data_IF_975715452959
#
_entry.id   IF_975715452959
#
_cell.length_a   1.000
_cell.length_b   1.000
_cell.length_c   1.000
_cell.angle_alpha   90.00
_cell.angle_beta   90.00
_cell.angle_gamma   90.00
#
_symmetry.space_group_name_H-M   'P 1'
#
loop_
_entity.id
_entity.type
_entity.pdbx_description
1 polymer ?
#
# COMPACT_ATOMS: atom_id res chain seq x y z
N UNK A 1 2.57 16.46 -8.34
CA UNK A 1 3.90 17.41 -7.60
C UNK A 1 5.07 16.84 -8.19
N UNK A 2 5.19 15.42 -8.29
CA UNK A 2 6.81 14.96 -7.98
C UNK A 2 7.24 14.72 -9.73
N UNK A 3 6.56 14.86 -10.65
CA UNK A 3 6.22 14.45 -12.16
C UNK A 3 6.76 16.19 -13.03
N UNK A 4 5.28 16.80 -12.58
CA UNK A 4 5.55 18.22 -12.72
C UNK A 4 6.95 19.31 -12.59
N UNK A 5 7.39 18.55 -10.86
CA UNK A 5 8.31 19.84 -10.30
C UNK A 5 9.80 19.36 -10.73
N UNK A 6 9.73 17.28 -11.25
CA UNK A 6 10.69 16.98 -12.06
C UNK A 6 10.71 17.51 -13.62
N UNK A 7 9.79 18.89 -14.03
CA UNK A 7 10.32 18.73 -15.50
C UNK A 7 9.44 17.73 -16.58
N UNK A 8 8.53 16.81 -16.22
CA UNK A 8 7.60 16.71 -16.83
C UNK A 8 6.52 17.51 -17.13
N UNK A 9 5.57 17.30 -18.69
CA UNK A 9 4.71 17.71 -19.11
C UNK A 9 3.62 16.98 -18.13
N UNK A 10 2.50 17.94 -17.98
CA UNK A 10 1.09 17.34 -16.63
C UNK A 10 0.66 16.16 -18.05
N UNK A 11 0.33 16.50 -19.21
CA UNK A 11 0.05 15.26 -20.05
C UNK A 11 0.67 13.60 -19.58
N UNK A 12 1.96 14.14 -19.41
CA UNK A 12 2.76 12.95 -19.09
C UNK A 12 2.28 12.60 -17.51
N UNK A 13 2.60 13.35 -16.94
CA UNK A 13 2.01 12.71 -15.46
C UNK A 13 0.52 12.47 -15.30
N UNK A 14 -0.16 12.81 -16.10
CA UNK A 14 -1.60 11.95 -16.07
C UNK A 14 -1.48 11.03 -16.73
N UNK A 15 -0.51 10.70 -17.96
CA UNK A 15 -0.71 9.12 -18.69
C UNK A 15 -0.40 8.27 -17.29
N UNK A 16 0.94 8.54 -16.40
CA UNK A 16 1.50 7.46 -15.49
C UNK A 16 0.33 7.13 -14.44
N UNK A 17 -0.09 8.32 -14.14
CA UNK A 17 -1.48 8.57 -13.26
C UNK A 17 -2.73 7.20 -13.40
N UNK A 18 -2.99 7.45 -14.50
CA UNK A 18 -4.16 6.91 -15.60
C UNK A 18 -3.37 5.42 -15.57
N UNK A 19 -1.97 4.47 -15.69
CA UNK A 19 -1.55 3.81 -15.61
C UNK A 19 -1.35 2.90 -14.09
N UNK A 20 -0.94 3.64 -13.37
CA UNK A 20 -1.07 3.37 -11.92
C UNK A 20 -2.27 3.02 -11.45
N UNK A 21 -3.68 3.59 -11.91
CA UNK A 21 -5.28 3.42 -11.76
C UNK A 21 -5.71 1.96 -12.25
N UNK A 22 -5.15 1.46 -13.94
CA UNK A 22 -4.96 0.53 -14.14
C UNK A 22 -4.89 -0.49 -13.98
N UNK A 23 -3.63 -0.45 -13.61
CA UNK A 23 -2.85 -1.58 -12.68
C UNK A 23 -3.74 -1.75 -11.21
N UNK A 24 -4.07 -0.74 -11.04
CA UNK A 24 -5.05 -0.93 -9.72
C UNK A 24 -5.95 -1.25 -9.67
N UNK A 25 -6.72 -1.59 -10.76
CA UNK A 25 -8.02 -2.53 -10.91
C UNK A 25 -7.54 -3.89 -11.10
N UNK A 26 -6.21 -4.33 -11.32
CA UNK A 26 -5.94 -5.54 -12.19
C UNK A 26 -5.47 -5.71 -10.75
N UNK A 27 -4.53 -5.42 -9.75
CA UNK A 27 -3.51 -5.73 -8.40
C UNK A 27 -5.13 -5.98 -7.37
N UNK A 28 -6.21 -5.30 -7.24
CA UNK A 28 -7.22 -5.79 -6.50
C UNK A 28 -8.11 -6.63 -6.80
N UNK A 29 -8.18 -7.13 -8.37
CA UNK A 29 -9.11 -7.95 -8.44
C UNK A 29 -7.54 -9.91 -8.51
N UNK A 30 -6.71 -9.96 -8.50
CA UNK A 30 -5.32 -10.90 -8.31
C UNK A 30 -5.20 -10.89 -6.58
N UNK A 31 -5.30 -9.51 -5.77
CA UNK A 31 -5.35 -9.84 -4.60
C UNK A 31 -6.31 -10.72 -3.92
N UNK A 32 -7.48 -10.51 -4.43
CA UNK A 32 -8.86 -11.28 -4.36
C UNK A 32 -8.96 -12.74 -4.26
N UNK A 33 -8.02 -12.93 -5.33
CA UNK A 33 -8.07 -14.83 -5.64
C UNK A 33 -6.63 -14.90 -5.10
N UNK A 34 -5.69 -14.40 -4.77
CA UNK A 34 -4.69 -14.84 -4.16
C UNK A 34 -5.23 -14.69 -2.43
N UNK A 35 -5.86 -14.27 -1.89
CA UNK A 35 -6.63 -14.20 -0.86
C UNK A 35 -7.34 -15.47 -0.61
N UNK A 36 -7.89 -16.07 -1.92
CA UNK A 36 -8.88 -16.72 -1.55
C UNK A 36 -7.95 -18.65 -1.56
N UNK A 37 -6.74 -18.42 -2.17
CA UNK A 37 -5.43 -19.40 -2.16
C UNK A 37 -4.94 -20.13 -1.17
N UNK A 38 -4.17 -18.50 -0.81
CA UNK A 38 -3.12 -18.74 -0.07
C UNK A 38 -2.92 -18.02 1.73
N UNK A 39 -4.82 -17.11 1.82
CA UNK A 39 -5.17 -16.35 2.93
C UNK A 39 -5.22 -15.42 2.87
N UNK A 40 -6.14 -14.25 3.78
CA UNK A 40 -6.05 -12.76 3.85
C UNK A 40 -4.69 -12.63 3.91
N UNK A 41 -4.08 -12.76 5.07
CA UNK A 41 -3.12 -12.01 6.05
C UNK A 41 -2.17 -12.51 5.30
N UNK A 42 -1.96 -13.53 4.62
CA UNK A 42 -0.11 -13.85 3.86
C UNK A 42 -0.42 -12.98 2.42
N UNK A 43 -1.49 -12.45 2.13
CA UNK A 43 -1.88 -11.51 0.65
C UNK A 43 -1.65 -9.96 1.19
N UNK A 44 -1.65 -9.98 2.44
CA UNK A 44 -2.01 -8.14 3.07
C UNK A 44 -0.52 -8.44 3.20
N UNK A 45 0.31 -9.37 3.78
CA UNK A 45 1.89 -8.77 3.77
C UNK A 45 2.70 -8.75 2.63
N UNK A 46 1.85 -9.71 1.57
CA UNK A 46 2.66 -9.80 -0.02
C UNK A 46 2.53 -8.69 -0.71
N UNK A 47 0.89 -8.13 -0.42
CA UNK A 47 1.25 -6.75 -1.29
C UNK A 47 1.63 -5.73 -0.26
N UNK A 48 1.77 -5.50 0.76
CA UNK A 48 2.60 -4.58 1.76
C UNK A 48 4.00 -4.42 1.39
N UNK A 49 4.82 -5.99 1.37
CA UNK A 49 6.11 -5.63 0.49
C UNK A 49 6.18 -5.33 -0.51
N UNK A 50 5.38 -5.60 -1.48
CA UNK A 50 5.30 -4.88 -2.60
C UNK A 50 4.98 -3.41 -2.99
N UNK A 51 4.69 -2.85 -1.73
CA UNK A 51 4.37 -1.10 -2.00
C UNK A 51 5.04 -0.64 -1.47
N UNK A 52 5.93 -1.33 -0.07
CA UNK A 52 6.80 -0.53 0.51
C UNK A 52 8.07 -0.21 -0.53
N UNK A 53 8.10 -1.46 -1.32
CA UNK A 53 9.47 -1.46 -1.84
C UNK A 53 9.01 -0.38 -3.91
N UNK A 54 8.33 -0.10 -3.88
CA UNK A 54 7.95 0.38 -5.03
C UNK A 54 7.52 1.85 -4.40
N UNK A 55 7.17 2.11 -3.23
CA UNK A 55 7.24 3.65 -2.42
C UNK A 55 8.81 3.75 -2.72
N UNK A 56 9.50 3.11 -1.94
CA UNK A 56 10.90 3.62 -1.87
C UNK A 56 11.61 3.92 -3.37
N UNK A 57 11.20 2.54 -4.19
CA UNK A 57 12.24 3.20 -5.93
C UNK A 57 11.63 4.39 -6.23
N UNK A 58 10.41 5.07 -6.08
CA UNK A 58 9.47 6.27 -6.98
C UNK A 58 10.78 6.85 -7.14
N UNK A 59 11.79 7.89 -6.10
CA UNK A 59 12.53 9.20 -6.22
C UNK A 59 13.53 8.81 -6.67
N UNK A 60 14.24 7.43 -7.16
CA UNK A 60 15.37 7.12 -7.68
C UNK A 60 14.54 6.84 -9.43
N UNK A 61 13.80 7.07 -10.23
CA UNK A 61 13.19 6.72 -11.58
C UNK A 61 13.15 7.85 -12.16
N UNK A 62 14.44 8.40 -13.10
CA UNK A 62 14.44 9.81 -13.58
C UNK A 62 13.69 9.42 -15.77
N UNK A 63 13.58 8.34 -15.48
CA UNK A 63 13.40 7.86 -17.38
C UNK A 63 11.72 7.40 -17.36
N UNK A 64 11.06 8.18 -18.69
CA UNK A 64 10.02 7.76 -18.83
C UNK A 64 9.31 6.49 -18.70
N UNK A 65 10.10 5.23 -19.21
CA UNK A 65 9.39 4.20 -19.03
C UNK A 65 9.50 3.17 -17.38
N UNK A 66 10.57 3.68 -16.91
CA UNK A 66 10.65 3.11 -15.40
C UNK A 66 9.49 4.09 -14.55
N UNK A 67 9.13 4.58 -15.02
CA UNK A 67 7.93 5.90 -13.99
C UNK A 67 6.52 4.97 -14.72
N UNK A 68 6.39 4.38 -15.76
CA UNK A 68 5.17 4.02 -15.86
C UNK A 68 5.21 2.72 -15.46
N UNK A 69 6.68 1.59 -15.28
CA UNK A 69 6.92 0.63 -14.92
C UNK A 69 6.36 0.37 -13.29
N UNK A 70 7.08 1.46 -12.48
CA UNK A 70 7.17 1.69 -10.96
C UNK A 70 5.31 2.46 -11.03
N UNK A 71 4.91 2.99 -11.42
CA UNK A 71 3.39 3.30 -11.54
C UNK A 71 2.48 2.09 -11.39
N UNK A 72 2.90 1.25 -12.53
CA UNK A 72 1.85 -0.28 -12.93
C UNK A 72 2.20 -1.14 -11.31
N UNK A 73 3.47 -1.20 -11.35
CA UNK A 73 3.78 -2.04 -10.11
C UNK A 73 3.39 -1.25 -8.54
N UNK A 74 3.53 -0.23 -8.04
CA UNK A 74 2.72 0.67 -6.88
C UNK A 74 1.37 0.61 -7.00
N UNK A 75 0.09 0.87 -8.17
CA UNK A 75 -0.91 0.98 -8.60
C UNK A 75 -1.47 -0.60 -8.18
N UNK A 76 -1.26 -1.57 -8.62
CA UNK A 76 -0.70 -3.09 -8.40
C UNK A 76 -1.10 -3.73 -7.18
N UNK A 77 0.08 -3.11 -6.57
CA UNK A 77 0.42 -3.78 -4.84
C UNK A 77 -0.34 -2.94 -3.98
N UNK A 78 -0.47 -1.40 -4.10
CA UNK A 78 -1.67 -0.03 -3.33
C UNK A 78 -2.64 -0.53 -3.39
N UNK A 79 -3.49 -0.75 -4.68
CA UNK A 79 -4.98 -1.62 -4.46
C UNK A 79 -5.01 -3.60 -4.21
N UNK A 80 -3.98 -4.13 -4.07
CA UNK A 80 -4.29 -5.35 -3.24
C UNK A 80 -4.00 -5.23 -1.65
N UNK A 81 -3.05 -4.10 -1.12
CA UNK A 81 -3.06 -4.02 0.02
C UNK A 81 -4.42 -3.31 0.67
N UNK A 82 -5.42 -2.49 -0.18
CA UNK A 82 -6.96 -1.95 0.10
C UNK A 82 -7.48 -2.95 0.11
N UNK A 83 -7.33 -3.58 -0.69
CA UNK A 83 -8.58 -5.13 -0.69
C UNK A 83 -7.91 -5.75 0.50
N UNK A 84 -6.67 -6.72 0.53
CA UNK A 84 -6.64 -7.28 1.81
C UNK A 84 -7.05 -7.00 3.04
N UNK A 85 -6.79 -5.71 3.71
CA UNK A 85 -6.55 -4.95 4.68
C UNK A 85 -8.17 -5.68 5.00
N UNK A 86 -9.03 -4.76 4.03
CA UNK A 86 -10.87 -5.13 4.74
C UNK A 86 -10.99 -6.78 5.00
N UNK A 87 -10.33 -7.41 4.17
CA UNK A 87 -11.02 -8.71 4.13
C UNK A 87 -10.28 -9.81 5.38
N UNK A 88 -9.16 -8.81 5.39
CA UNK A 88 -8.68 -9.36 6.95
C UNK A 88 -9.37 -9.08 8.28
N UNK A 89 -9.66 -7.54 8.37
CA UNK A 89 -10.46 -7.19 9.36
C UNK A 89 -12.10 -7.82 9.53
N UNK A 90 -12.50 -8.22 8.22
CA UNK A 90 -13.53 -9.08 8.54
C UNK A 90 -13.67 -10.77 8.76
N UNK A 91 -12.27 -11.26 8.43
CA UNK A 91 -12.23 -12.20 9.17
C UNK A 91 -11.86 -12.75 10.43
N UNK A 92 -11.19 -11.46 10.90
CA UNK A 92 -10.88 -11.48 12.11
C UNK A 92 -11.60 -11.30 13.59
N UNK A 93 -13.33 -10.99 13.20
CA UNK A 93 -14.36 -10.93 14.18
C UNK A 93 -15.28 -11.65 13.53
N UNK A 94 -16.15 -11.79 14.76
CA UNK A 94 -17.17 -12.62 13.96
C UNK A 94 -18.46 -11.76 12.85
N UNK A 95 -19.17 -12.32 12.41
CA UNK A 95 -19.70 -11.93 11.47
C UNK A 95 -21.00 -10.77 11.90
N UNK A 96 -21.63 -10.87 12.94
CA UNK A 96 -21.78 -9.49 13.93
C UNK A 96 -21.23 -8.33 13.67
N UNK A 97 -19.44 -8.39 14.37
CA UNK A 97 -19.02 -7.13 14.41
C UNK A 97 -18.36 -6.80 13.00
N UNK A 98 -18.48 -7.43 11.69
CA UNK A 98 -17.71 -7.85 10.36
C UNK A 98 -17.73 -6.00 9.90
N UNK A 99 -18.81 -5.80 9.73
CA UNK A 99 -19.19 -4.14 9.47
C UNK A 99 -18.59 -3.16 10.11
N UNK A 100 -18.54 -3.25 11.74
CA UNK A 100 -17.65 -2.54 12.12
C UNK A 100 -16.55 -2.31 12.01
N UNK A 101 -15.78 -3.28 11.82
CA UNK A 101 -14.42 -3.85 12.04
C UNK A 101 -13.76 -3.57 10.17
N UNK A 102 -14.58 -3.20 9.49
CA UNK A 102 -14.45 -2.78 8.09
C UNK A 102 -14.51 -1.39 8.37
N UNK A 103 -15.43 -0.63 9.02
CA UNK A 103 -15.58 0.88 8.56
C UNK A 103 -14.56 0.93 10.11
N UNK A 104 -13.71 0.67 11.36
CA UNK A 104 -13.30 1.49 11.27
C UNK A 104 -11.82 1.48 10.57
N UNK A 105 -11.53 -0.31 10.03
CA UNK A 105 -10.27 -0.08 9.01
C UNK A 105 -10.17 0.71 8.12
N UNK A 106 -11.25 1.32 7.41
CA UNK A 106 -11.19 1.95 6.28
C UNK A 106 -11.19 3.32 7.53
N UNK A 107 -11.59 4.10 8.64
CA UNK A 107 -11.60 5.28 8.81
C UNK A 107 -10.10 5.21 9.40
N UNK A 108 -9.46 4.40 9.43
CA UNK A 108 -8.38 4.78 10.31
C UNK A 108 -6.75 4.56 8.69
N UNK A 109 -7.26 3.75 7.58
CA UNK A 109 -7.28 4.20 6.24
C UNK A 109 -7.08 5.82 5.98
N UNK A 110 -8.29 6.41 5.99
CA UNK A 110 -8.59 7.33 5.54
C UNK A 110 -7.41 8.54 6.23
N UNK A 111 -8.24 8.44 7.45
CA UNK A 111 -6.72 9.35 8.30
C UNK A 111 -5.51 8.83 8.09
N UNK A 112 -5.02 8.15 7.86
CA UNK A 112 -3.51 7.61 7.56
C UNK A 112 -2.99 8.00 6.37
N UNK A 113 -4.14 7.96 5.45
CA UNK A 113 -4.14 9.08 3.74
C UNK A 113 -3.43 10.46 4.05
N UNK A 114 -4.57 11.04 5.08
CA UNK A 114 -4.57 12.55 5.28
C UNK A 114 -3.35 12.44 6.44
N UNK A 115 -2.82 11.98 7.21
CA UNK A 115 -1.17 12.60 7.80
C UNK A 115 -0.19 11.97 6.83
N UNK A 116 -0.55 10.99 5.91
CA UNK A 116 0.66 10.73 5.16
C UNK A 116 1.05 11.78 4.21
N UNK A 117 -0.46 12.36 3.61
CA UNK A 117 -0.08 14.11 2.63
C UNK A 117 0.62 14.70 3.36
N UNK A 118 -0.01 14.85 4.51
CA UNK A 118 0.10 16.32 5.24
C UNK A 118 1.77 15.88 6.00
N UNK A 119 2.53 15.03 6.13
CA UNK A 119 3.58 14.95 6.41
C UNK A 119 4.66 14.66 5.29
N UNK A 120 4.05 14.12 3.99
CA UNK A 120 4.80 14.11 2.97
C UNK A 120 5.20 15.17 2.23
N UNK A 121 4.03 16.03 2.57
CA UNK A 121 3.71 18.12 2.41
C UNK A 121 5.58 18.63 2.94
N UNK A 122 5.14 18.17 4.26
CA UNK A 122 5.99 18.95 5.28
C UNK A 122 7.18 18.38 5.30
N UNK A 123 7.67 17.69 5.00
CA UNK A 123 8.88 17.00 4.44
C UNK A 123 9.22 17.96 3.51
N UNK A 124 8.64 17.72 2.26
CA UNK A 124 8.91 18.78 1.20
C UNK A 124 9.22 20.15 1.06
N UNK A 125 8.29 20.95 2.00
CA UNK A 125 9.02 21.99 2.39
C UNK A 125 10.06 22.24 3.49
N UNK A 126 10.64 21.42 4.16
CA UNK A 126 11.37 21.33 5.30
C UNK A 126 12.82 20.64 4.31
N UNK A 127 12.38 19.80 3.06
CA UNK A 127 14.23 19.63 2.72
C UNK A 127 13.84 19.83 1.30
N UNK A 128 13.01 20.61 0.62
CA UNK A 128 12.58 20.99 -0.70
C UNK A 128 13.23 19.65 -1.96
N UNK A 129 12.61 18.75 -1.29
CA UNK A 129 12.91 17.37 -1.95
C UNK A 129 12.16 16.18 -1.90
N UNK A 130 11.41 15.53 -2.49
CA UNK A 130 10.57 14.45 -2.53
C UNK A 130 10.75 12.97 -1.89
N UNK A 131 12.59 13.23 -1.61
CA UNK A 131 13.28 11.43 -1.36
C UNK A 131 12.59 11.19 0.07
N UNK A 132 12.89 12.35 1.17
CA UNK A 132 12.20 12.68 2.02
C UNK A 132 11.11 12.17 2.68
N UNK A 133 10.14 12.39 1.38
CA UNK A 133 8.59 12.09 1.92
C UNK A 133 8.48 9.93 1.67
N UNK A 134 9.36 10.09 0.58
CA UNK A 134 9.23 8.74 0.00
C UNK A 134 9.90 7.96 0.77
N UNK A 135 11.06 7.88 1.55
CA UNK A 135 11.61 7.50 2.69
C UNK A 135 10.55 7.39 3.77
N UNK A 136 10.13 8.37 4.20
CA UNK A 136 9.26 8.53 5.45
C UNK A 136 8.06 7.36 5.38
N UNK A 137 7.00 7.78 3.95
CA UNK A 137 6.44 6.56 3.58
C UNK A 137 6.66 4.86 3.59
N UNK A 138 8.20 4.78 3.31
CA UNK A 138 8.19 3.03 3.38
C UNK A 138 8.94 2.77 4.33
N UNK A 139 9.21 3.84 5.58
CA UNK A 139 9.51 3.73 6.48
C UNK A 139 8.20 3.22 7.48
N UNK A 140 7.28 3.88 7.29
CA UNK A 140 5.87 3.29 7.48
C UNK A 140 5.30 2.07 7.23
N UNK A 141 5.44 2.11 5.59
CA UNK A 141 5.22 0.69 4.87
C UNK A 141 6.13 -0.56 5.95
N UNK A 142 7.52 -0.26 6.44
CA UNK A 142 8.41 -0.97 6.43
C UNK A 142 7.86 -1.87 8.25
N UNK A 143 7.04 -0.65 9.14
CA UNK A 143 6.57 -0.73 10.53
C UNK A 143 5.55 -1.28 10.25
N UNK A 144 4.51 -1.32 9.57
CA UNK A 144 3.21 -1.78 9.00
C UNK A 144 3.58 -3.65 9.02
N UNK A 145 4.96 -4.07 8.16
CA UNK A 145 4.93 -5.13 7.79
C UNK A 145 5.51 -5.71 9.00
N UNK A 146 6.09 -5.43 10.25
CA UNK A 146 6.91 -5.50 11.88
C UNK A 146 5.78 -5.98 11.93
N UNK A 147 4.63 -5.20 12.53
CA UNK A 147 3.32 -5.78 13.14
C UNK A 147 2.31 -6.42 12.43
N UNK A 148 2.35 -6.65 11.23
CA UNK A 148 1.71 -8.19 10.25
C UNK A 148 2.29 -9.03 10.12
N UNK A 149 3.56 -9.08 10.47
CA UNK A 149 4.66 -9.89 10.71
C UNK A 149 4.57 -10.70 11.80
N UNK A 150 4.53 -10.24 13.33
CA UNK A 150 4.56 -10.41 14.67
C UNK A 150 2.73 -10.75 14.60
N UNK A 151 1.70 -10.65 14.04
CA UNK A 151 0.19 -10.83 14.30
C UNK A 151 0.43 -12.31 13.77
N UNK A 152 1.00 -12.58 12.36
CA UNK A 152 1.19 -13.99 11.24
C UNK A 152 1.69 -14.96 12.45
N UNK A 153 2.66 -14.95 12.99
CA UNK A 153 3.66 -15.50 14.35
C UNK A 153 2.69 -15.98 14.93
N UNK A 154 1.92 -15.10 15.56
CA UNK A 154 0.83 -14.91 16.97
C UNK A 154 -0.27 -16.17 16.60
N UNK A 155 -0.64 -15.86 15.52
CA UNK A 155 -1.86 -16.20 15.22
C UNK A 155 -1.58 -18.01 14.58
N UNK A 156 -0.19 -18.36 13.76
CA UNK A 156 0.32 -19.96 13.60
C UNK A 156 0.56 -20.48 15.25
N UNK A 157 0.74 -20.11 15.91
CA UNK A 157 1.59 -20.15 17.27
C UNK A 157 0.42 -20.66 17.60
N UNK A 158 -1.12 -20.18 18.17
CA UNK A 158 -2.40 -20.36 18.45
C UNK A 158 -2.75 -21.46 17.29
N UNK A 159 -2.75 -21.28 16.71
CA UNK A 159 -2.93 -22.89 15.79
C UNK A 159 -2.22 -24.00 15.82
N UNK A 160 -0.84 -24.20 16.67
CA UNK A 160 -0.41 -25.21 16.99
C UNK A 160 -0.53 -25.98 18.10
N UNK A 161 -1.68 -24.95 18.92
CA UNK A 161 -1.55 -25.22 20.59
C UNK A 161 -3.47 -25.89 20.58
N UNK A 162 -4.10 -25.95 19.21
CA UNK A 162 -5.35 -26.52 18.89
C UNK A 162 -5.32 -27.94 18.87
N UNK A 163 -4.11 -27.71 17.81
CA UNK A 163 -4.20 -28.83 16.82
C UNK A 163 -3.32 -30.05 17.59
#
# INVERSE_FOLDING_TARGET
>A
PLLTDASFSEDFAASVFLVLMLFGIVGRIFSGKLGDIIGALPTYILMSIGQTITVLGFPYIDFKIGLFIIAAAFGFTYSGVMSAILVCARMMVSAKLAGRAMALGSFFGWVGMGLGGYFGGLLFDIKGDYTWSFQFASLMGSVNLLILWQFHLRIKAKQEVIA
#
